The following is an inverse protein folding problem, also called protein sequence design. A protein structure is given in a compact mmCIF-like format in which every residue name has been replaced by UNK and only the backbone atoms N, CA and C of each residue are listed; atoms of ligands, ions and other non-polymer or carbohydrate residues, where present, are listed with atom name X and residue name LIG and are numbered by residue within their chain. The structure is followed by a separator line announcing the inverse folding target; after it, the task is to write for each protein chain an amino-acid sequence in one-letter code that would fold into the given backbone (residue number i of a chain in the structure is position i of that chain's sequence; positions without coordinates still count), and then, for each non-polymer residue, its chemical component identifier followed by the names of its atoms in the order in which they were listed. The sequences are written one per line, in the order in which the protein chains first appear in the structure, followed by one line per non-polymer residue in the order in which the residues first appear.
data_IF_377167765231
#
_entry.id   IF_377167765231
#
_cell.length_a   1.000
_cell.length_b   1.000
_cell.length_c   1.000
_cell.angle_alpha   90.00
_cell.angle_beta   90.00
_cell.angle_gamma   90.00
#
_symmetry.space_group_name_H-M   'P 1'
#
loop_
_entity.id
_entity.type
_entity.pdbx_description
1 polymer ?
#
# COMPACT_ATOMS: atom_id res chain seq x y z
N UNK A 1 -25.64 28.36 -16.28
CA UNK A 1 -26.08 27.19 -16.18
C UNK A 1 -25.17 25.91 -17.02
N UNK A 2 -23.84 25.50 -16.42
CA UNK A 2 -22.89 25.35 -17.10
C UNK A 2 -22.82 23.68 -16.38
N UNK A 3 -23.29 22.90 -17.58
CA UNK A 3 -23.15 21.73 -17.58
C UNK A 3 -21.61 21.02 -16.96
N UNK A 4 -21.84 20.60 -15.59
CA UNK A 4 -20.12 19.79 -15.37
C UNK A 4 -20.32 18.58 -16.26
N UNK A 5 -19.59 18.51 -16.92
CA UNK A 5 -19.11 17.69 -17.91
C UNK A 5 -18.33 16.61 -17.05
N UNK A 6 -19.26 15.10 -17.02
CA UNK A 6 -18.57 14.83 -16.16
C UNK A 6 -17.86 13.93 -17.20
N UNK A 7 -16.16 14.19 -16.37
CA UNK A 7 -15.43 13.68 -17.02
C UNK A 7 -15.45 12.16 -17.07
N UNK A 8 -15.82 11.20 -17.65
CA UNK A 8 -15.93 9.64 -17.83
C UNK A 8 -14.59 9.14 -18.19
N UNK A 9 -14.10 9.27 -16.76
CA UNK A 9 -12.65 8.47 -16.44
C UNK A 9 -12.29 7.03 -17.49
N UNK A 10 -11.87 6.89 -18.06
CA UNK A 10 -11.83 5.11 -18.90
C UNK A 10 -12.13 4.26 -18.08
N UNK A 11 -12.72 3.52 -18.40
CA UNK A 11 -12.81 2.49 -17.42
C UNK A 11 -11.67 1.45 -17.90
N UNK A 12 -10.45 1.09 -17.34
CA UNK A 12 -9.36 0.34 -17.46
C UNK A 12 -9.88 -1.23 -17.19
N UNK A 13 -9.50 -2.08 -18.57
CA UNK A 13 -10.14 -3.56 -18.03
C UNK A 13 -9.57 -3.56 -16.89
N UNK A 14 -10.53 -4.22 -15.68
CA UNK A 14 -10.05 -4.73 -14.10
C UNK A 14 -8.56 -5.96 -14.14
N UNK A 15 -9.55 -6.60 -15.32
CA UNK A 15 -8.33 -7.87 -15.15
C UNK A 15 -7.04 -7.68 -16.07
N UNK A 16 -6.73 -6.67 -16.54
CA UNK A 16 -5.39 -6.19 -16.95
C UNK A 16 -4.89 -5.74 -15.64
N UNK A 17 -5.19 -4.75 -15.11
CA UNK A 17 -4.70 -3.75 -13.43
C UNK A 17 -4.88 -5.16 -12.94
N UNK A 18 -5.45 -5.62 -12.09
CA UNK A 18 -5.22 -6.98 -11.45
C UNK A 18 -4.18 -7.68 -11.81
N UNK A 19 -3.65 -8.32 -13.11
CA UNK A 19 -2.98 -9.32 -13.52
C UNK A 19 -1.36 -8.10 -13.59
N UNK A 20 -1.55 -6.74 -14.34
CA UNK A 20 -0.55 -6.13 -14.03
C UNK A 20 0.25 -5.70 -12.13
N UNK A 21 -0.49 -5.68 -11.07
CA UNK A 21 -0.50 -5.37 -10.37
C UNK A 21 0.19 -6.69 -9.40
N UNK A 22 -0.66 -7.47 -9.64
CA UNK A 22 -0.28 -9.29 -9.57
C UNK A 22 1.07 -9.48 -9.74
N UNK A 23 1.24 -9.34 -10.97
CA UNK A 23 2.81 -9.71 -11.40
C UNK A 23 3.52 -9.07 -10.84
N UNK A 24 3.81 -7.19 -10.85
CA UNK A 24 4.48 -6.09 -10.12
C UNK A 24 4.81 -6.78 -8.48
N UNK A 25 3.60 -7.02 -7.60
CA UNK A 25 4.22 -7.35 -6.33
C UNK A 25 4.51 -8.62 -5.98
N UNK A 26 4.28 -9.60 -6.91
CA UNK A 26 4.81 -11.00 -7.11
C UNK A 26 6.41 -11.20 -7.34
N UNK A 27 6.64 -10.38 -8.62
CA UNK A 27 8.25 -10.45 -9.12
C UNK A 27 8.45 -9.56 -7.86
N UNK A 28 8.55 -8.64 -6.95
CA UNK A 28 9.33 -7.95 -6.05
C UNK A 28 9.36 -8.92 -5.00
N UNK A 29 8.66 -9.91 -4.57
CA UNK A 29 8.23 -11.25 -3.57
C UNK A 29 9.63 -12.07 -4.11
N UNK A 30 9.32 -12.38 -5.46
CA UNK A 30 10.18 -12.89 -6.25
C UNK A 30 11.62 -12.88 -5.46
N UNK A 31 12.01 -11.32 -6.26
CA UNK A 31 13.48 -10.67 -6.31
C UNK A 31 13.88 -10.94 -4.40
N UNK A 32 12.75 -10.84 -3.46
CA UNK A 32 13.43 -11.09 -2.37
C UNK A 32 14.11 -11.56 -1.88
N UNK A 33 13.47 -12.94 -2.21
CA UNK A 33 14.31 -14.37 -2.10
C UNK A 33 15.42 -14.90 -2.69
N UNK A 34 15.49 -14.14 -4.14
CA UNK A 34 16.67 -14.60 -4.87
C UNK A 34 17.88 -13.43 -4.34
N UNK A 35 17.76 -11.98 -3.84
CA UNK A 35 19.08 -11.53 -3.13
C UNK A 35 19.16 -11.91 -1.93
N UNK A 36 18.49 -12.10 -1.03
CA UNK A 36 18.67 -12.58 0.40
C UNK A 36 17.81 -13.86 0.37
N UNK A 37 18.56 -14.57 1.51
CA UNK A 37 17.96 -15.63 1.98
C UNK A 37 16.91 -15.80 3.02
N UNK A 38 15.62 -16.33 3.20
CA UNK A 38 14.36 -16.20 4.01
C UNK A 38 14.73 -15.80 4.95
N UNK A 39 15.98 -16.51 5.68
CA UNK A 39 15.86 -15.80 7.33
C UNK A 39 16.32 -14.34 7.17
N UNK A 40 17.04 -13.68 6.98
CA UNK A 40 17.00 -12.38 6.24
C UNK A 40 15.80 -11.67 6.04
N UNK A 41 15.76 -12.09 5.22
CA UNK A 41 14.08 -11.42 4.59
C UNK A 41 13.22 -10.78 5.99
N UNK A 42 12.93 -11.89 6.34
CA UNK A 42 12.08 -12.11 7.56
C UNK A 42 13.08 -11.26 8.94
N UNK A 43 14.21 -11.21 9.37
CA UNK A 43 14.43 -10.59 10.20
C UNK A 43 14.79 -9.22 9.94
N UNK A 44 14.86 -8.85 8.33
CA UNK A 44 15.19 -7.63 7.81
C UNK A 44 13.70 -6.52 7.81
N UNK A 45 12.59 -7.32 7.40
CA UNK A 45 10.91 -7.27 7.17
C UNK A 45 10.57 -6.87 9.05
N UNK A 46 11.38 -7.66 10.15
CA UNK A 46 10.85 -7.09 11.01
C UNK A 46 11.51 -6.05 11.62
N UNK A 47 12.72 -6.03 11.59
CA UNK A 47 13.50 -4.11 11.10
C UNK A 47 12.76 -3.26 11.00
N UNK A 48 12.46 -3.23 9.64
CA UNK A 48 11.80 -2.29 8.99
C UNK A 48 10.44 -1.80 9.67
N UNK A 49 9.37 -3.36 10.22
CA UNK A 49 8.51 -2.60 11.58
C UNK A 49 8.54 -2.38 12.45
N UNK A 50 10.05 -1.91 13.15
CA UNK A 50 10.46 -1.38 14.39
C UNK A 50 11.05 -0.19 14.10
N UNK A 51 11.33 0.09 12.34
CA UNK A 51 12.23 1.35 12.20
C UNK A 51 11.50 2.39 12.56
N UNK A 52 12.13 3.76 12.37
CA UNK A 52 11.43 5.16 12.81
C UNK A 52 10.27 4.95 11.46
N UNK A 53 10.36 4.88 10.57
CA UNK A 53 9.26 4.60 9.31
C UNK A 53 9.38 6.02 8.65
N UNK A 54 9.81 6.86 8.80
CA UNK A 54 10.13 7.90 8.19
C UNK A 54 10.76 8.05 6.73
N UNK A 55 9.42 9.37 5.90
CA UNK A 55 10.03 9.31 4.56
C UNK A 55 11.49 9.10 3.99
N UNK A 56 12.32 9.46 5.41
CA UNK A 56 13.82 9.81 4.81
C UNK A 56 14.53 8.31 4.73
N UNK A 57 13.61 7.41 5.57
CA UNK A 57 14.20 6.13 6.03
C UNK A 57 14.58 5.15 4.75
N UNK A 58 15.83 4.56 4.20
CA UNK A 58 16.09 3.80 3.25
C UNK A 58 16.21 2.66 3.88
N UNK A 59 14.64 1.43 3.79
CA UNK A 59 14.68 0.17 4.20
C UNK A 59 16.24 -0.62 3.38
N UNK A 60 16.27 -0.29 2.39
CA UNK A 60 17.63 -1.05 2.03
C UNK A 60 18.54 -0.93 3.05
N UNK A 61 19.33 0.03 3.08
CA UNK A 61 20.21 0.66 4.27
C UNK A 61 20.08 0.26 5.60
N UNK A 62 18.46 0.37 6.10
CA UNK A 62 18.31 -0.03 7.27
C UNK A 62 17.92 -1.53 7.59
N UNK A 63 17.83 -2.65 6.99
CA UNK A 63 17.58 -3.70 6.90
C UNK A 63 18.59 -4.54 6.09
N UNK A 64 17.77 -5.32 4.86
CA UNK A 64 18.27 -5.30 3.31
C UNK A 64 17.73 -5.33 2.67
N UNK A 65 18.31 -5.46 1.22
CA UNK A 65 17.57 -5.37 -0.55
C UNK A 65 16.68 -6.24 -0.18
N UNK A 66 16.17 -7.63 0.10
CA UNK A 66 15.19 -8.29 -0.04
C UNK A 66 14.20 -8.06 1.14
N UNK A 67 14.43 -7.86 2.03
CA UNK A 67 13.32 -7.36 3.31
C UNK A 67 12.80 -5.91 2.52
N UNK A 68 13.36 -5.00 1.98
CA UNK A 68 12.81 -4.07 1.27
C UNK A 68 12.07 -4.51 -0.12
N UNK A 69 12.09 -5.22 -0.74
CA UNK A 69 11.24 -5.69 -1.97
C UNK A 69 10.31 -6.40 -1.33
N UNK A 70 10.43 -7.30 -0.45
CA UNK A 70 9.63 -8.07 0.47
C UNK A 70 8.66 -6.84 1.40
N UNK A 71 8.69 -6.14 1.99
CA UNK A 71 7.81 -5.14 2.52
C UNK A 71 6.81 -4.63 1.12
N UNK A 72 7.89 -3.95 0.18
CA UNK A 72 7.03 -3.68 -0.96
C UNK A 72 6.32 -4.28 -1.91
N UNK A 73 6.84 -5.53 -2.12
CA UNK A 73 5.35 -6.43 -2.43
C UNK A 73 4.58 -7.26 -1.78
N UNK A 74 4.39 -7.05 -0.64
CA UNK A 74 3.57 -7.08 0.60
C UNK A 74 2.49 -6.16 0.37
N UNK A 75 3.19 -4.82 0.72
CA UNK A 75 2.03 -3.56 0.60
C UNK A 75 1.67 -3.86 -0.77
N UNK A 76 2.19 -3.77 -1.92
CA UNK A 76 1.18 -3.76 -2.85
C UNK A 76 0.33 -4.74 -3.28
N UNK A 77 0.51 -6.08 -2.97
CA UNK A 77 -0.39 -7.36 -2.96
C UNK A 77 -1.39 -7.05 -2.29
N UNK A 78 -1.39 -6.57 -0.79
CA UNK A 78 -2.11 -5.99 0.52
C UNK A 78 -3.23 -4.75 -0.37
N UNK A 79 -3.21 -3.79 -1.01
CA UNK A 79 -3.64 -2.25 -1.57
C UNK A 79 -4.70 -3.23 -2.46
N UNK A 80 -4.07 -4.05 -3.68
CA UNK A 80 -4.65 -4.73 -4.51
C UNK A 80 -5.52 -5.52 -4.33
N UNK A 81 -5.64 -6.36 -2.86
CA UNK A 81 -6.12 -7.74 -2.76
C UNK A 81 -7.63 -6.73 -1.98
N UNK A 82 -7.11 -5.48 -1.20
CA UNK A 82 -8.22 -4.98 -0.21
C UNK A 82 -9.06 -4.09 -1.58
N UNK A 83 -8.41 -3.76 -2.61
CA UNK A 83 -9.55 -2.90 -3.74
C UNK A 83 -10.24 -4.30 -4.32
N UNK A 84 -9.79 -4.96 -4.83
CA UNK A 84 -10.29 -6.53 -5.13
C UNK A 84 -11.50 -6.88 -4.75
N UNK A 85 -10.94 -6.98 -3.09
CA UNK A 85 -12.35 -7.82 -2.10
C UNK A 85 -13.45 -6.75 -2.10
N UNK A 86 -13.47 -5.63 -1.50
CA UNK A 86 -14.58 -4.25 -1.62
C UNK A 86 -15.12 -3.65 -3.10
N UNK A 87 -14.73 -4.46 -4.04
CA UNK A 87 -15.11 -4.77 -5.79
C UNK A 87 -14.76 -3.23 -6.10
N UNK A 88 -14.06 -2.29 -5.86
CA UNK A 88 -13.54 -1.52 -6.45
C UNK A 88 -13.51 -1.07 -8.19
N UNK A 89 -13.85 0.17 -8.05
CA UNK A 89 -13.41 0.70 -9.64
C UNK A 89 -12.35 0.78 -9.54
N UNK A 90 -12.15 -0.26 -10.87
CA UNK A 90 -10.50 -0.29 -11.07
C UNK A 90 -10.50 1.32 -12.54
N UNK A 91 -9.68 2.22 -12.16
CA UNK A 91 -9.28 3.06 -12.80
C UNK A 91 -7.89 3.66 -13.14
N UNK A 92 -7.54 4.93 -14.00
CA UNK A 92 -6.29 5.68 -13.54
C UNK A 92 -5.91 6.07 -12.12
N UNK A 93 -6.81 6.61 -11.17
CA UNK A 93 -6.76 7.31 -10.04
C UNK A 93 -6.63 5.91 -9.07
N UNK A 94 -7.15 4.92 -9.10
CA UNK A 94 -6.91 3.89 -8.12
C UNK A 94 -5.54 2.85 -8.38
N UNK A 95 -4.99 3.21 -9.27
CA UNK A 95 -3.45 2.09 -10.07
C UNK A 95 -2.88 3.29 -9.41
N UNK A 96 -2.91 4.79 -10.11
CA UNK A 96 -2.04 5.85 -9.12
C UNK A 96 -1.59 5.77 -7.91
N UNK A 97 -2.71 5.50 -7.15
CA UNK A 97 -2.99 4.94 -5.42
C UNK A 97 -2.20 3.80 -5.21
N UNK A 98 -2.43 2.92 -5.98
CA UNK A 98 -1.57 1.08 -5.89
C UNK A 98 0.01 1.64 -6.24
N UNK A 99 0.40 2.36 -6.89
CA UNK A 99 1.84 2.46 -7.10
C UNK A 99 2.30 3.46 -6.38
N UNK A 100 1.27 4.24 -5.60
CA UNK A 100 2.12 5.39 -5.11
C UNK A 100 2.53 4.45 -3.54
N UNK A 101 1.67 3.79 -3.22
CA UNK A 101 1.95 2.96 -1.89
C UNK A 101 2.59 2.01 -2.31
N UNK A 102 3.01 1.60 -3.28
CA UNK A 102 3.89 0.66 -3.78
C UNK A 102 5.20 1.38 -3.58
N UNK A 103 5.63 2.55 -4.39
CA UNK A 103 6.23 3.03 -4.03
C UNK A 103 7.39 3.34 -2.43
N UNK A 104 6.34 4.13 -1.70
CA UNK A 104 6.34 4.35 -0.44
C UNK A 104 6.72 3.32 0.76
N UNK A 105 6.57 1.90 -0.01
CA UNK A 105 6.95 0.74 0.75
C UNK A 105 7.96 0.58 0.96
N UNK A 106 9.13 1.12 0.12
CA UNK A 106 11.17 1.33 0.16
C UNK A 106 11.33 1.95 1.19
N UNK A 107 10.13 2.70 1.80
CA UNK A 107 11.19 4.38 2.31
C UNK A 107 10.10 4.34 3.82
N UNK A 108 8.81 4.53 4.37
CA UNK A 108 8.14 4.85 5.48
C UNK A 108 7.04 4.34 5.60
N UNK A 109 6.29 3.38 4.40
CA UNK A 109 5.13 2.56 4.67
C UNK A 109 5.95 0.92 4.68
N UNK A 110 5.36 0.19 5.83
CA UNK A 110 5.34 -1.13 5.94
C UNK A 110 3.93 -1.89 6.32
N UNK A 111 3.81 -3.06 6.72
CA UNK A 111 2.56 -3.75 6.57
C UNK A 111 2.14 -3.45 8.23
N UNK A 112 2.64 -3.11 9.03
CA UNK A 112 2.50 -2.58 10.42
C UNK A 112 1.67 -1.34 10.36
N UNK A 113 2.33 -0.07 9.70
CA UNK A 113 2.00 1.32 9.97
C UNK A 113 0.84 1.46 8.90
N UNK A 114 0.58 0.89 7.95
CA UNK A 114 -0.47 0.81 7.34
C UNK A 114 -1.59 0.63 7.61
N UNK A 115 -1.69 -0.44 8.59
CA UNK A 115 -3.02 -1.23 8.98
C UNK A 115 -4.29 -0.29 9.89
N UNK A 116 -3.48 0.45 10.96
CA UNK A 116 -4.33 1.02 11.25
C UNK A 116 -4.98 1.81 10.40
N UNK A 117 -4.16 2.59 9.74
CA UNK A 117 -5.06 3.60 9.21
C UNK A 117 -6.51 2.89 8.02
N UNK A 118 -6.48 1.64 7.60
CA UNK A 118 -7.31 1.01 6.73
C UNK A 118 -8.19 0.79 7.92
N UNK A 119 -7.93 0.28 9.06
CA UNK A 119 -8.96 -0.26 10.25
C UNK A 119 -9.96 0.63 10.08
N UNK A 120 -9.15 2.64 10.62
CA UNK A 120 -9.16 3.64 10.98
C UNK A 120 -10.87 4.25 9.88
N UNK A 121 -10.24 4.28 8.27
CA UNK A 121 -11.21 4.53 7.64
C UNK A 121 -12.46 3.70 7.26
N UNK A 122 -11.61 2.35 7.34
CA UNK A 122 -13.41 0.94 7.46
C UNK A 122 -14.36 1.24 8.47
N UNK A 123 -13.32 1.62 9.78
CA UNK A 123 -15.10 2.02 10.97
C UNK A 123 -15.33 3.31 10.64
N UNK A 124 -14.68 4.72 10.06
CA UNK A 124 -15.16 5.93 9.97
C UNK A 124 -16.76 5.59 8.57
N UNK A 125 -16.41 4.64 7.74
CA UNK A 125 -17.67 4.25 6.87
C UNK A 125 -18.43 3.56 7.42
N UNK A 126 -18.33 2.90 8.43
CA UNK A 126 -18.96 2.12 9.06
C UNK A 126 -20.09 2.88 10.36
N UNK A 127 -19.67 3.77 10.93
CA UNK A 127 -19.85 4.58 12.19
C UNK A 127 -20.66 5.46 11.33
N UNK A 128 -20.53 6.58 10.35
CA UNK A 128 -20.44 7.76 10.33
C UNK A 128 -20.83 7.95 8.99
N UNK A 129 -20.36 7.20 8.05
CA UNK A 129 -20.68 7.84 6.56
C UNK A 129 -21.51 7.14 5.85
N UNK A 130 -21.76 5.95 5.90
CA UNK A 130 -22.75 5.21 5.32
C UNK A 130 -22.06 4.79 3.69
N UNK A 131 -21.03 5.55 3.25
CA UNK A 131 -20.55 6.01 1.63
C UNK A 131 -20.05 4.58 1.44
N UNK A 132 -20.31 4.00 0.21
CA UNK A 132 -19.63 2.74 -0.06
C UNK A 132 -18.33 2.94 0.00
N UNK A 133 -17.88 1.60 0.63
CA UNK A 133 -15.99 2.08 0.70
C UNK A 133 -15.36 1.55 -0.09
N UNK A 134 -16.16 0.95 -1.46
CA UNK A 134 -15.28 0.97 -2.29
C UNK A 134 -14.43 2.32 -3.03
N UNK A 135 -15.64 3.74 -3.03
CA UNK A 135 -15.12 4.65 -3.12
C UNK A 135 -14.41 5.57 -2.84
N UNK A 136 -14.07 5.36 -1.35
CA UNK A 136 -12.96 5.04 -0.46
C UNK A 136 -11.82 4.96 -0.97
N UNK A 137 -11.64 3.62 -1.67
CA UNK A 137 -10.16 3.10 -1.66
C UNK A 137 -9.27 3.65 -1.98
N UNK A 138 -9.35 4.14 -3.21
CA UNK A 138 -8.31 5.71 -3.39
C UNK A 138 -7.38 6.70 -2.62
N UNK A 139 -8.67 7.18 -1.82
CA UNK A 139 -8.21 8.70 -0.72
C UNK A 139 -7.66 7.22 0.36
N UNK A 140 -8.09 6.76 0.86
CA UNK A 140 -7.32 5.18 1.82
C UNK A 140 -5.92 4.88 1.37
N UNK A 141 -5.94 4.61 0.22
CA UNK A 141 -4.41 4.14 -0.29
C UNK A 141 -3.37 5.41 0.00
N UNK A 142 -3.83 6.32 -0.40
CA UNK A 142 -3.22 7.64 -0.34
C UNK A 142 -3.32 8.22 1.26
N UNK A 143 -3.98 7.94 2.24
CA UNK A 143 -4.28 8.50 3.40
C UNK A 143 -2.95 7.40 3.92
N UNK A 144 -1.98 6.43 3.66
CA UNK A 144 -1.63 5.62 4.45
C UNK A 144 -0.27 6.55 4.40
N UNK A 145 0.14 7.58 3.42
CA UNK A 145 0.68 8.53 4.06
C UNK A 145 1.26 9.01 5.50
N UNK A 146 -0.34 9.10 6.11
CA UNK A 146 -0.06 8.81 7.62
C UNK A 146 1.07 7.43 8.29
N UNK A 147 1.21 6.66 7.45
CA UNK A 147 1.91 5.22 8.24
C UNK A 147 3.01 5.77 9.03
N UNK A 148 3.99 6.60 8.59
CA UNK A 148 5.02 7.20 9.62
C UNK A 148 4.61 7.37 11.35
N UNK A 149 3.32 8.60 11.18
CA UNK A 149 2.94 8.62 12.68
C UNK A 149 2.52 7.68 13.56
N UNK A 150 1.91 6.78 12.61
CA UNK A 150 1.54 5.05 13.44
C UNK A 150 3.33 4.75 13.94
N UNK A 151 3.65 4.82 12.92
CA UNK A 151 5.51 4.24 13.76
C UNK A 151 5.93 4.65 14.68
N UNK A 152 5.70 6.31 14.67
CA UNK A 152 6.04 7.10 15.70
C UNK A 152 5.38 7.07 17.05
N UNK A 153 4.05 6.95 17.29
CA UNK A 153 2.98 6.77 18.16
C UNK A 153 3.45 5.22 18.83
N UNK A 154 3.96 3.96 18.48
CA UNK A 154 4.16 3.16 18.34
C UNK A 154 5.21 2.37 19.27
N UNK A 155 6.64 3.08 18.66
CA UNK A 155 7.72 2.98 19.24
C UNK A 155 8.65 4.29 19.64
N UNK A 156 8.22 5.59 19.66
CA UNK A 156 8.29 6.67 20.52
C UNK A 156 9.25 7.52 19.63
N UNK A 157 9.38 7.01 18.50
CA UNK A 157 10.56 7.98 17.56
C UNK A 157 10.13 9.60 17.53
#
# INVERSE_FOLDING_TARGET
MTLLQETSHPIINRRRITLLVSVLGTSMLVIAFLVNSPMEVLSGELSIIRSPSILITDYIEYANLGAAFFNAGLVTLMGLTLAWLIRARFNGYLLSAIFTLSGFAFFGKNVFNILPIFMGVFLFDVLFSHQRVKDLIAPLLFGTTLGPVVSQVAFGF
#
